data_IF_034828092253
#
_entry.id   IF_034828092253
#
_cell.length_a   1.000
_cell.length_b   1.000
_cell.length_c   1.000
_cell.angle_alpha   90.00
_cell.angle_beta   90.00
_cell.angle_gamma   90.00
#
_symmetry.space_group_name_H-M   'P 1'
#
loop_
_entity.id
_entity.type
_entity.pdbx_description
1 polymer ?
#
# COMPACT_ATOMS: atom_id res chain seq x y z
N UNK A 1 -0.85 5.71 -0.83
CA UNK A 1 0.35 5.16 -0.37
C UNK A 1 1.38 4.31 -1.45
N UNK A 2 2.59 4.32 -2.04
CA UNK A 2 3.23 3.84 -2.53
C UNK A 2 4.35 2.66 -2.54
N UNK A 3 3.87 1.41 -2.69
CA UNK A 3 4.44 0.24 -2.72
C UNK A 3 4.59 -0.43 -3.80
N UNK A 4 6.06 -1.43 -3.75
CA UNK A 4 5.95 -2.57 -4.55
C UNK A 4 5.10 -3.60 -4.58
N UNK A 5 4.53 -4.58 -5.59
CA UNK A 5 3.42 -5.57 -5.64
C UNK A 5 4.13 -6.94 -4.56
N UNK A 6 5.38 -6.86 -4.67
CA UNK A 6 6.22 -8.44 -3.70
C UNK A 6 6.53 -7.73 -2.25
N UNK A 7 6.75 -6.52 -1.78
CA UNK A 7 6.85 -6.12 -0.49
C UNK A 7 5.49 -5.97 0.22
N UNK A 8 4.13 -6.08 -0.88
CA UNK A 8 2.93 -5.62 -0.40
C UNK A 8 2.73 -7.52 -0.09
N UNK A 9 2.86 -7.94 -1.30
CA UNK A 9 2.65 -9.19 -0.99
C UNK A 9 3.09 -9.90 0.14
N UNK A 10 4.17 -10.01 0.39
CA UNK A 10 5.43 -10.01 1.74
C UNK A 10 4.69 -9.72 2.59
N UNK A 11 4.09 -8.46 3.04
CA UNK A 11 3.45 -8.28 4.44
C UNK A 11 2.02 -8.58 4.36
N UNK A 12 1.44 -9.21 3.74
CA UNK A 12 0.09 -9.80 3.90
C UNK A 12 0.19 -11.40 4.12
N UNK A 13 1.15 -11.99 2.93
CA UNK A 13 1.04 -13.25 3.91
C UNK A 13 2.02 -13.45 4.96
N UNK A 14 2.38 -12.86 5.73
CA UNK A 14 3.31 -12.50 6.88
C UNK A 14 2.19 -12.44 7.96
N UNK A 15 0.73 -11.86 7.60
CA UNK A 15 -0.30 -11.36 8.76
C UNK A 15 -0.96 -12.65 9.08
N UNK A 16 -0.97 -13.18 10.69
CA UNK A 16 -1.47 -13.72 11.49
C UNK A 16 -2.87 -13.36 11.78
N UNK A 17 -3.97 -14.45 11.67
CA UNK A 17 -4.92 -14.16 11.86
C UNK A 17 -6.35 -13.14 9.99
N UNK A 18 -5.62 -13.33 9.63
CA UNK A 18 -6.15 -12.32 8.14
C UNK A 18 -6.85 -13.10 7.68
N UNK A 19 -8.22 -13.29 7.21
CA UNK A 19 -8.89 -13.64 6.32
C UNK A 19 -8.60 -13.94 4.68
N UNK A 20 -8.19 -12.93 4.58
CA UNK A 20 -8.23 -12.72 2.81
C UNK A 20 -6.88 -13.18 2.39
N UNK A 21 -6.32 -13.84 1.42
CA UNK A 21 -5.66 -14.32 1.03
C UNK A 21 -4.49 -13.59 0.45
N UNK A 22 -3.30 -14.04 0.11
CA UNK A 22 -1.76 -12.74 -0.24
C UNK A 22 -2.39 -12.85 -1.34
N UNK A 23 -2.74 -13.53 -2.53
CA UNK A 23 -2.94 -13.72 -3.69
C UNK A 23 -3.53 -12.49 -4.23
N UNK A 24 -4.96 -12.22 -3.51
CA UNK A 24 -5.42 -11.12 -3.87
C UNK A 24 -4.68 -9.54 -4.00
N UNK A 25 -3.41 -9.39 -3.71
CA UNK A 25 -2.56 -8.23 -4.02
C UNK A 25 -2.01 -7.90 -5.60
N UNK A 26 -2.54 -9.53 -6.12
CA UNK A 26 -2.02 -9.79 -7.62
C UNK A 26 -3.45 -8.91 -8.31
N UNK A 27 -4.68 -9.70 -7.77
CA UNK A 27 -5.60 -8.25 -8.45
C UNK A 27 -5.79 -6.97 -8.37
N UNK A 28 -5.59 -6.66 -6.84
CA UNK A 28 -5.40 -5.05 -6.35
C UNK A 28 -4.29 -4.08 -7.55
N UNK A 29 -2.85 -4.82 -7.59
CA UNK A 29 -2.46 -4.13 -8.26
C UNK A 29 -2.45 -4.19 -10.31
N UNK A 30 -3.41 -5.41 -10.53
CA UNK A 30 -3.65 -5.04 -11.60
C UNK A 30 -5.31 -4.17 -11.81
N UNK A 31 -5.93 -3.99 -11.06
CA UNK A 31 -6.54 -2.87 -10.94
C UNK A 31 -6.24 -1.87 -10.63
N UNK A 32 -5.21 -1.25 -10.09
CA UNK A 32 -4.61 -0.30 -9.57
C UNK A 32 -4.24 0.76 -10.73
N UNK A 33 -5.13 2.03 -10.47
CA UNK A 33 -5.13 3.17 -11.58
C UNK A 33 -4.14 4.52 -10.40
N UNK A 34 -2.64 4.97 -11.24
CA UNK A 34 -2.57 6.19 -10.42
C UNK A 34 -3.71 7.14 -10.73
N UNK A 35 -3.01 8.04 -9.17
CA UNK A 35 -4.01 9.54 -9.32
C UNK A 35 -4.09 10.23 -10.37
N UNK A 36 -4.49 10.81 -10.96
CA UNK A 36 -4.58 11.74 -12.03
C UNK A 36 -3.52 12.68 -11.58
N UNK A 37 -3.37 14.05 -12.12
CA UNK A 37 -2.50 15.54 -11.82
C UNK A 37 -3.74 16.42 -11.81
N UNK A 38 -4.63 16.31 -11.80
CA UNK A 38 -5.93 17.09 -11.35
C UNK A 38 -6.63 16.85 -10.05
N UNK A 39 -6.54 15.28 -9.64
CA UNK A 39 -6.79 14.88 -8.24
C UNK A 39 -5.69 15.14 -7.14
N UNK A 40 -6.37 15.59 -6.35
CA UNK A 40 -6.09 15.65 -4.66
C UNK A 40 -4.82 14.94 -4.00
N UNK A 41 -3.87 14.35 -4.05
CA UNK A 41 -3.78 13.12 -3.86
C UNK A 41 -2.74 13.24 -2.95
N UNK A 42 -2.40 12.61 -2.00
CA UNK A 42 -0.69 12.59 -1.20
C UNK A 42 -0.24 11.45 -1.40
N UNK A 43 0.71 11.09 -2.03
CA UNK A 43 1.75 10.42 -1.97
C UNK A 43 2.57 9.76 -0.86
N UNK A 44 2.82 9.24 0.21
CA UNK A 44 3.56 8.89 0.65
C UNK A 44 4.10 6.56 0.88
N UNK A 45 5.47 7.32 1.16
CA UNK A 45 6.02 5.64 1.41
C UNK A 45 5.23 4.44 1.91
N UNK A 46 5.26 3.65 1.46
CA UNK A 46 4.07 2.56 1.99
C UNK A 46 5.05 1.54 2.57
N UNK A 47 6.51 1.55 2.36
CA UNK A 47 7.49 0.77 3.21
C UNK A 47 8.19 1.21 4.37
N UNK A 48 7.66 2.49 4.69
CA UNK A 48 8.23 2.66 6.33
C UNK A 48 7.16 2.02 7.42
N UNK A 49 7.44 2.47 8.74
CA UNK A 49 6.28 1.98 9.89
C UNK A 49 5.09 3.09 9.45
N UNK A 50 4.40 2.74 9.78
CA UNK A 50 2.98 3.30 10.35
C UNK A 50 3.09 4.93 10.74
N UNK A 51 3.72 4.81 12.32
CA UNK A 51 4.45 6.00 12.77
C UNK A 51 4.98 7.01 11.82
N UNK A 52 5.79 6.17 10.90
CA UNK A 52 6.81 6.88 9.54
C UNK A 52 5.93 7.94 9.04
N UNK A 53 4.71 6.63 8.53
CA UNK A 53 4.02 7.11 7.54
C UNK A 53 3.22 8.57 7.73
N UNK A 54 2.47 8.63 9.44
CA UNK A 54 2.00 9.47 9.71
C UNK A 54 2.23 10.72 9.71
N UNK A 55 3.70 10.89 10.20
CA UNK A 55 4.47 11.65 10.41
C UNK A 55 5.11 12.20 9.03
N UNK A 56 4.81 11.95 8.08
CA UNK A 56 5.04 11.92 6.66
C UNK A 56 3.78 12.99 5.82
N UNK A 57 2.42 12.41 6.09
CA UNK A 57 1.24 12.81 5.73
C UNK A 57 0.83 14.37 6.90
N UNK A 58 0.91 14.55 7.84
CA UNK A 58 0.83 15.81 9.03
C UNK A 58 2.09 16.72 9.13
N UNK A 59 2.81 16.83 8.40
CA UNK A 59 3.85 17.68 7.62
C UNK A 59 2.78 18.96 6.81
#
# INVERSE_FOLDING_TARGET
LKIDRETAWRRVANRKGHFMPANLVDSQFATLEEPAADERAVTADGTRSVAGIVKEIIR
#
